data_IF_695949390267
#
_entry.id   IF_695949390267
#
_cell.length_a   1.000
_cell.length_b   1.000
_cell.length_c   1.000
_cell.angle_alpha   90.00
_cell.angle_beta   90.00
_cell.angle_gamma   90.00
#
_symmetry.space_group_name_H-M   'P 1'
#
loop_
_entity.id
_entity.type
_entity.pdbx_description
1 polymer ?
#
# COMPACT_ATOMS: atom_id res chain seq x y z
N UNK A 1 -2.46 40.26 -29.64
CA UNK A 1 -1.90 41.92 -29.80
C UNK A 1 -0.22 41.86 -30.35
N UNK A 2 -0.29 43.09 -30.91
CA UNK A 2 1.06 43.05 -31.80
C UNK A 2 2.29 43.86 -31.15
N UNK A 3 3.08 42.43 -30.81
CA UNK A 3 4.15 43.16 -30.20
C UNK A 3 5.10 43.61 -31.54
N UNK A 4 5.81 45.26 -30.52
CA UNK A 4 6.62 46.23 -31.04
C UNK A 4 7.83 45.85 -31.21
N UNK A 5 8.84 45.85 -32.28
CA UNK A 5 9.99 44.98 -32.43
C UNK A 5 11.02 46.53 -31.50
N UNK A 6 11.85 46.26 -30.66
CA UNK A 6 12.49 47.32 -30.01
C UNK A 6 13.51 48.40 -30.54
N UNK A 7 13.92 47.15 -31.51
CA UNK A 7 15.67 47.80 -32.57
C UNK A 7 14.91 48.29 -33.40
N UNK A 8 13.71 47.95 -34.50
CA UNK A 8 13.20 48.63 -35.64
C UNK A 8 12.57 49.73 -34.89
N UNK A 9 11.16 49.60 -34.47
CA UNK A 9 10.28 50.28 -34.06
C UNK A 9 10.45 51.39 -33.02
N UNK A 10 11.13 51.24 -32.22
CA UNK A 10 11.05 51.74 -30.79
C UNK A 10 12.16 52.94 -30.56
N UNK A 11 13.33 52.71 -30.87
CA UNK A 11 14.77 53.14 -31.33
C UNK A 11 14.87 54.57 -31.68
N UNK A 12 14.12 54.20 -33.11
CA UNK A 12 13.95 55.16 -34.01
C UNK A 12 13.59 56.62 -33.29
N UNK A 13 11.80 56.30 -32.66
CA UNK A 13 11.05 57.12 -31.89
C UNK A 13 11.64 57.85 -30.79
N UNK A 14 12.35 57.59 -30.02
CA UNK A 14 13.19 57.57 -29.00
C UNK A 14 14.68 58.56 -29.42
N UNK A 15 15.46 58.60 -30.33
CA UNK A 15 16.38 59.01 -31.35
C UNK A 15 15.45 60.28 -31.58
N UNK A 16 14.56 60.35 -32.80
CA UNK A 16 13.92 61.00 -32.66
C UNK A 16 13.43 61.87 -31.78
N UNK A 17 13.32 62.01 -30.36
CA UNK A 17 12.20 62.51 -29.62
C UNK A 17 12.82 63.47 -28.94
N UNK A 18 13.57 62.25 -27.97
CA UNK A 18 14.53 62.22 -26.62
C UNK A 18 15.77 62.42 -26.70
N UNK A 19 16.66 62.11 -27.81
CA UNK A 19 17.94 62.32 -27.86
C UNK A 19 17.93 63.88 -27.93
N UNK A 20 17.92 65.11 -28.67
CA UNK A 20 18.47 66.19 -28.71
C UNK A 20 18.23 67.03 -27.14
N UNK A 21 17.63 65.95 -25.79
CA UNK A 21 17.81 66.64 -24.48
C UNK A 21 18.28 65.70 -23.51
N UNK A 22 18.46 63.96 -24.07
CA UNK A 22 18.41 63.14 -22.95
C UNK A 22 19.79 62.37 -23.58
N UNK A 23 20.56 62.48 -25.07
CA UNK A 23 21.57 61.80 -25.53
C UNK A 23 22.53 62.53 -25.96
N UNK A 24 23.66 61.94 -26.85
CA UNK A 24 24.39 62.11 -27.19
C UNK A 24 25.49 62.96 -26.02
N UNK A 25 25.17 62.83 -24.50
CA UNK A 25 26.06 63.37 -23.58
C UNK A 25 24.79 64.47 -23.12
N UNK A 26 24.01 64.93 -23.89
CA UNK A 26 23.13 65.61 -22.80
C UNK A 26 22.39 64.82 -21.93
N UNK A 27 22.23 65.50 -20.63
CA UNK A 27 21.40 64.50 -19.66
C UNK A 27 20.30 65.54 -18.85
N UNK A 28 19.64 66.32 -19.61
CA UNK A 28 18.42 67.44 -18.86
C UNK A 28 17.89 66.68 -18.30
N UNK A 29 17.55 66.86 -16.73
CA UNK A 29 16.82 66.53 -15.78
C UNK A 29 17.02 65.31 -15.08
N UNK A 30 19.26 65.27 -15.10
CA UNK A 30 19.79 63.98 -15.04
C UNK A 30 19.14 62.55 -15.29
N UNK A 31 18.78 62.54 -16.52
CA UNK A 31 18.28 61.49 -17.15
C UNK A 31 18.83 61.75 -18.76
N UNK A 32 19.17 60.46 -18.93
CA UNK A 32 20.62 59.83 -19.88
C UNK A 32 19.33 58.80 -20.69
N UNK A 33 19.14 59.12 -22.28
CA UNK A 33 18.30 57.70 -22.80
C UNK A 33 19.57 57.01 -23.53
N UNK A 34 20.63 57.34 -23.65
CA UNK A 34 21.53 56.53 -24.48
C UNK A 34 21.69 55.31 -23.78
N UNK A 35 22.11 55.78 -22.29
CA UNK A 35 22.45 54.62 -21.41
C UNK A 35 21.14 53.81 -21.10
N UNK A 36 20.24 53.99 -21.49
CA UNK A 36 18.42 53.18 -21.33
C UNK A 36 18.76 51.77 -22.50
N UNK A 37 18.94 52.62 -23.74
CA UNK A 37 19.07 52.08 -24.95
C UNK A 37 20.19 50.89 -25.34
N UNK A 38 21.37 51.32 -24.36
CA UNK A 38 22.35 50.61 -24.63
C UNK A 38 22.97 49.68 -23.91
N UNK A 39 22.25 49.34 -23.01
CA UNK A 39 22.10 48.52 -22.08
C UNK A 39 20.63 47.15 -22.06
N UNK A 40 20.24 47.17 -23.57
CA UNK A 40 19.16 46.03 -23.49
C UNK A 40 18.23 45.38 -22.37
N UNK A 41 18.48 45.44 -21.45
CA UNK A 41 17.97 45.03 -20.74
C UNK A 41 16.51 46.45 -19.84
N UNK A 42 15.43 46.29 -20.13
CA UNK A 42 13.96 46.79 -19.63
C UNK A 42 13.97 46.77 -17.93
N UNK A 43 14.30 45.26 -17.73
CA UNK A 43 14.35 44.35 -15.73
C UNK A 43 15.28 45.60 -15.28
N UNK A 44 16.88 45.75 -15.75
CA UNK A 44 17.68 46.02 -14.99
C UNK A 44 17.57 47.93 -14.56
N UNK A 45 16.67 48.43 -15.46
CA UNK A 45 16.38 49.92 -15.46
C UNK A 45 14.74 50.38 -15.50
N UNK A 46 13.93 49.34 -14.54
CA UNK A 46 12.41 49.03 -14.82
C UNK A 46 12.29 50.68 -14.35
N UNK A 47 12.84 51.39 -13.01
CA UNK A 47 12.45 52.53 -12.76
C UNK A 47 13.05 53.72 -13.22
N UNK A 48 13.63 53.66 -14.44
CA UNK A 48 14.04 54.14 -15.36
C UNK A 48 12.76 54.52 -16.68
N UNK A 49 12.67 53.23 -17.15
CA UNK A 49 11.56 53.00 -17.94
C UNK A 49 10.18 53.49 -17.19
N UNK A 50 9.79 53.33 -16.22
CA UNK A 50 8.18 53.72 -15.26
C UNK A 50 8.54 55.50 -15.31
N UNK A 51 9.69 55.98 -15.09
CA UNK A 51 9.68 57.61 -15.52
C UNK A 51 9.87 58.29 -16.52
N UNK A 52 10.11 57.37 -17.97
CA UNK A 52 9.80 57.24 -19.38
C UNK A 52 8.21 57.50 -19.38
N UNK A 53 7.62 56.22 -19.16
CA UNK A 53 6.20 55.68 -19.52
C UNK A 53 5.42 57.05 -18.38
N UNK A 54 5.38 57.26 -17.27
CA UNK A 54 4.75 58.25 -16.70
C UNK A 54 4.85 60.03 -17.29
N UNK A 55 6.04 60.68 -17.99
CA UNK A 55 6.11 61.50 -18.53
C UNK A 55 5.32 61.51 -19.98
N UNK A 56 5.46 60.98 -20.69
CA UNK A 56 4.80 59.95 -21.94
C UNK A 56 3.06 60.54 -21.94
N UNK A 57 2.92 59.54 -20.85
CA UNK A 57 1.30 59.01 -20.49
C UNK A 57 0.67 60.34 -20.32
N UNK A 58 1.80 61.54 -19.53
CA UNK A 58 1.06 62.75 -19.05
C UNK A 58 1.28 63.91 -20.14
N UNK A 59 2.10 63.66 -21.10
CA UNK A 59 2.33 64.30 -22.35
C UNK A 59 3.44 65.69 -22.00
N UNK A 60 4.28 65.26 -20.32
CA UNK A 60 4.68 65.93 -19.96
C UNK A 60 6.29 66.09 -20.79
N UNK A 61 6.47 65.32 -21.74
CA UNK A 61 7.80 64.59 -22.48
C UNK A 61 7.34 64.53 -23.72
N UNK A 62 7.64 65.24 -24.46
CA UNK A 62 9.22 66.06 -25.18
C UNK A 62 8.53 67.54 -24.65
N UNK A 63 9.06 68.99 -24.20
CA UNK A 63 8.80 69.91 -23.62
C UNK A 63 7.96 70.52 -25.01
N UNK A 64 6.82 71.45 -24.79
CA UNK A 64 6.56 72.02 -25.85
C UNK A 64 7.02 72.82 -26.70
N UNK A 65 7.96 73.29 -26.37
CA UNK A 65 8.88 73.86 -27.50
C UNK A 65 9.76 73.54 -28.05
N UNK A 66 9.95 71.83 -28.32
CA UNK A 66 10.02 71.11 -29.27
C UNK A 66 9.64 69.95 -30.15
N UNK A 67 9.34 69.44 -30.90
CA UNK A 67 8.82 68.41 -32.11
C UNK A 67 8.66 67.32 -30.93
N UNK A 68 6.86 67.01 -31.38
CA UNK A 68 5.84 66.13 -30.42
C UNK A 68 5.65 65.42 -31.13
N UNK A 69 5.59 63.89 -30.56
CA UNK A 69 5.05 63.17 -31.54
C UNK A 69 3.81 62.82 -31.36
N UNK A 70 2.99 62.22 -32.18
CA UNK A 70 1.88 61.84 -32.82
C UNK A 70 0.74 61.05 -31.93
N UNK A 71 -0.34 60.92 -31.38
CA UNK A 71 -1.07 60.07 -30.86
C UNK A 71 -0.40 58.36 -31.15
N UNK A 72 -0.54 57.92 -32.20
CA UNK A 72 0.34 56.83 -32.74
C UNK A 72 1.66 56.15 -31.94
N UNK A 73 2.52 56.95 -32.17
CA UNK A 73 3.80 57.07 -31.98
C UNK A 73 4.20 56.88 -29.99
N UNK A 74 3.18 58.15 -29.60
CA UNK A 74 3.20 57.68 -27.96
C UNK A 74 2.45 56.37 -27.41
N UNK A 75 1.57 56.20 -28.20
CA UNK A 75 0.68 54.83 -28.24
C UNK A 75 1.71 53.44 -28.19
N UNK A 76 2.51 53.32 -29.24
CA UNK A 76 3.00 52.21 -29.61
C UNK A 76 4.41 52.69 -28.27
N UNK A 77 4.97 53.63 -28.20
CA UNK A 77 5.81 53.63 -26.94
C UNK A 77 5.55 52.80 -25.29
N UNK A 78 4.39 53.60 -25.17
CA UNK A 78 3.91 53.27 -24.19
C UNK A 78 3.26 51.39 -23.89
N UNK A 79 3.35 51.07 -25.21
CA UNK A 79 2.35 49.55 -25.39
C UNK A 79 4.01 48.81 -25.18
N UNK A 80 5.02 48.97 -25.66
CA UNK A 80 6.00 48.41 -25.55
C UNK A 80 6.06 48.53 -24.70
N UNK A 81 6.77 49.65 -23.65
CA UNK A 81 7.33 49.58 -21.70
C UNK A 81 5.71 48.40 -21.58
N UNK A 82 4.56 48.55 -21.55
CA UNK A 82 3.80 48.03 -20.83
C UNK A 82 3.78 46.14 -20.70
N UNK A 83 3.95 46.35 -22.55
CA UNK A 83 4.20 44.82 -22.76
C UNK A 83 5.90 44.50 -21.92
N UNK A 84 6.68 45.01 -22.38
CA UNK A 84 7.83 44.41 -21.30
C UNK A 84 7.96 44.33 -19.66
N UNK A 85 6.96 45.00 -18.94
CA UNK A 85 6.81 45.13 -18.18
C UNK A 85 6.21 43.71 -17.40
N UNK A 86 5.33 43.25 -18.11
CA UNK A 86 4.39 42.19 -18.24
C UNK A 86 4.89 40.84 -18.80
N UNK A 87 6.44 41.08 -19.26
CA UNK A 87 6.87 39.60 -19.84
C UNK A 87 7.56 38.76 -18.96
N UNK A 88 7.29 37.30 -18.94
CA UNK A 88 7.64 36.84 -17.43
C UNK A 88 8.92 36.56 -17.88
N UNK A 89 9.98 36.44 -16.83
CA UNK A 89 11.10 35.87 -16.28
C UNK A 89 11.45 34.53 -16.75
N UNK A 90 11.66 34.61 -17.74
CA UNK A 90 11.99 33.02 -18.53
C UNK A 90 13.09 32.30 -17.75
N UNK A 91 13.90 33.73 -17.17
CA UNK A 91 15.66 33.29 -16.65
C UNK A 91 15.39 33.57 -15.13
N UNK A 92 14.44 33.82 -14.70
CA UNK A 92 14.19 33.72 -13.18
C UNK A 92 13.36 32.26 -12.55
N UNK A 93 12.40 31.91 -13.07
CA UNK A 93 11.63 30.25 -12.82
C UNK A 93 12.62 29.55 -12.86
N UNK A 94 13.73 29.51 -11.62
CA UNK A 94 14.08 28.35 -11.36
C UNK A 94 13.02 27.60 -10.75
N UNK A 95 12.84 26.81 -12.24
CA UNK A 95 11.90 25.46 -12.56
C UNK A 95 12.53 24.71 -11.88
N UNK A 96 11.62 24.50 -10.69
CA UNK A 96 12.21 23.70 -9.09
C UNK A 96 12.62 22.41 -9.71
N UNK A 97 13.11 21.90 -9.79
CA UNK A 97 14.21 20.50 -10.10
C UNK A 97 13.02 19.72 -10.26
N UNK A 98 12.57 19.02 -10.99
CA UNK A 98 11.57 17.96 -11.10
C UNK A 98 11.45 17.33 -9.49
N UNK A 99 10.37 17.69 -8.57
CA UNK A 99 10.35 17.37 -7.45
C UNK A 99 9.79 15.47 -7.10
N UNK A 100 11.24 14.92 -6.93
CA UNK A 100 11.09 13.78 -6.79
C UNK A 100 9.80 13.29 -5.58
N UNK A 101 8.24 13.19 -5.41
CA UNK A 101 7.22 13.33 -4.31
C UNK A 101 7.09 11.97 -4.50
N UNK A 102 7.10 11.57 -2.75
CA UNK A 102 6.27 10.28 -2.24
C UNK A 102 5.18 10.10 -2.39
N UNK A 103 4.84 9.29 -3.03
CA UNK A 103 3.58 8.63 -3.10
C UNK A 103 2.49 8.76 -1.26
N UNK A 104 1.26 9.66 -1.78
CA UNK A 104 0.27 9.65 -0.51
C UNK A 104 -0.19 8.30 -0.16
N UNK A 105 -0.86 8.64 1.11
CA UNK A 105 -1.62 7.31 1.45
C UNK A 105 -2.46 6.45 0.74
N UNK A 106 -3.47 7.41 -0.69
CA UNK A 106 -4.62 7.15 -1.21
C UNK A 106 -4.02 6.36 -2.41
N UNK A 107 -2.68 6.96 -2.97
CA UNK A 107 -1.74 6.38 -3.85
C UNK A 107 -1.23 5.06 -3.46
N UNK A 108 -0.56 5.20 -2.28
CA UNK A 108 -0.12 3.95 -2.01
C UNK A 108 -1.10 2.99 -2.01
N UNK A 109 -2.34 2.95 -1.41
CA UNK A 109 -3.41 1.58 -1.33
C UNK A 109 -3.68 1.73 -2.97
N UNK A 110 -3.99 2.27 -3.49
CA UNK A 110 -4.41 2.08 -4.95
C UNK A 110 -3.28 1.40 -5.63
N UNK A 111 -1.84 1.83 -5.36
CA UNK A 111 -0.68 0.69 -6.21
C UNK A 111 -0.83 -0.18 -5.75
N UNK A 112 -0.83 -0.93 -4.19
CA UNK A 112 -1.06 -2.00 -4.05
C UNK A 112 -1.87 -2.83 -4.45
N UNK A 113 -3.21 -2.04 -4.34
CA UNK A 113 -4.53 -2.62 -4.61
C UNK A 113 -4.02 -3.35 -6.47
N UNK A 114 -4.30 -2.28 -7.09
CA UNK A 114 -4.14 -2.55 -8.57
C UNK A 114 -2.68 -4.05 -8.46
N UNK A 115 -1.63 -3.61 -8.09
CA UNK A 115 -0.55 -4.24 -8.41
C UNK A 115 -0.99 -5.92 -7.81
N UNK A 116 -1.39 -6.25 -6.63
CA UNK A 116 -1.76 -7.58 -5.73
C UNK A 116 -2.80 -7.71 -5.86
N UNK A 117 -3.82 -7.13 -6.14
CA UNK A 117 -5.49 -7.44 -5.58
C UNK A 117 -5.68 -8.09 -4.69
N UNK A 118 -5.11 -6.38 -3.57
CA UNK A 118 -5.51 -6.88 -2.04
C UNK A 118 -5.55 -5.09 -1.32
N UNK A 119 -6.28 -5.30 -0.73
CA UNK A 119 -7.01 -4.66 -0.06
C UNK A 119 -6.14 -4.23 1.12
N UNK A 120 -5.45 -2.83 1.53
CA UNK A 120 -4.63 -2.37 2.97
C UNK A 120 -5.78 -1.51 3.41
N UNK A 121 -5.37 -1.36 4.88
CA UNK A 121 -5.91 -0.08 5.15
C UNK A 121 -4.57 1.32 5.36
N UNK A 122 -4.67 1.58 4.62
CA UNK A 122 -3.71 2.70 4.49
C UNK A 122 -3.38 4.18 5.42
N UNK A 123 -5.18 4.30 5.56
CA UNK A 123 -5.67 5.34 6.39
C UNK A 123 -5.56 4.89 7.50
N UNK A 124 -5.85 3.84 8.39
CA UNK A 124 -5.32 3.77 9.63
C UNK A 124 -3.85 3.47 10.60
N UNK A 125 -3.49 3.12 9.52
CA UNK A 125 -1.76 2.43 9.87
C UNK A 125 -0.38 3.59 9.42
N UNK A 126 -0.95 4.48 8.40
CA UNK A 126 0.46 5.32 8.26
C UNK A 126 0.06 6.98 8.94
N UNK A 127 0.80 8.15 9.36
CA UNK A 127 -0.01 9.22 9.11
C UNK A 127 -0.45 9.77 8.41
N UNK A 128 -1.12 10.59 8.86
CA UNK A 128 -1.76 11.55 7.55
C UNK A 128 -0.62 12.41 6.86
N UNK A 129 -1.28 12.91 5.91
CA UNK A 129 0.06 13.74 4.80
C UNK A 129 -0.02 14.84 4.82
N UNK A 130 1.05 15.77 5.38
CA UNK A 130 1.10 17.11 5.21
C UNK A 130 0.09 17.81 3.64
N UNK A 131 -0.24 18.88 3.98
CA UNK A 131 -1.21 19.17 3.22
C UNK A 131 -0.34 20.43 2.46
N UNK A 132 -0.05 20.65 1.04
CA UNK A 132 0.38 22.48 1.09
C UNK A 132 -0.85 22.85 0.06
N UNK A 133 -1.06 24.25 0.29
CA UNK A 133 -2.52 24.85 -0.57
C UNK A 133 -3.47 23.76 -0.64
N UNK A 134 -3.70 23.11 -0.04
CA UNK A 134 -4.93 22.49 0.16
C UNK A 134 -5.10 21.22 -0.31
N UNK A 135 -3.86 20.96 -0.58
CA UNK A 135 -3.64 18.93 -1.42
C UNK A 135 -2.67 18.54 -0.55
N UNK A 136 -2.98 16.85 -0.49
CA UNK A 136 -2.03 16.11 0.08
C UNK A 136 -1.17 15.39 -0.91
N UNK A 137 -1.31 16.06 -2.50
CA UNK A 137 -0.35 15.73 -3.33
C UNK A 137 0.87 16.56 -3.85
N UNK A 138 1.10 17.49 -2.86
CA UNK A 138 2.38 18.12 -3.09
C UNK A 138 3.56 17.89 -3.04
N UNK A 139 4.36 17.49 -3.38
CA UNK A 139 5.44 16.86 -3.39
C UNK A 139 6.79 17.34 -2.11
N UNK A 140 6.41 18.87 -2.28
CA UNK A 140 7.47 19.76 -1.32
C UNK A 140 6.96 20.22 -0.08
N UNK A 141 6.12 19.20 0.36
CA UNK A 141 5.24 19.04 1.50
C UNK A 141 5.35 17.43 2.18
N UNK A 142 5.66 16.81 1.11
CA UNK A 142 5.50 15.43 1.32
C UNK A 142 7.23 14.59 2.22
N UNK A 143 7.36 14.79 3.36
CA UNK A 143 8.81 14.82 4.08
C UNK A 143 8.60 13.00 4.17
N UNK A 144 9.91 12.29 3.96
CA UNK A 144 10.01 11.15 4.65
C UNK A 144 11.05 10.91 6.10
N UNK A 145 10.00 11.22 7.36
CA UNK A 145 10.61 10.80 8.59
C UNK A 145 11.21 9.82 8.85
N UNK A 146 11.71 9.10 9.66
CA UNK A 146 12.11 7.61 9.88
C UNK A 146 11.04 6.85 10.53
N UNK A 147 9.76 7.54 11.27
CA UNK A 147 9.03 7.02 11.41
C UNK A 147 8.22 6.07 10.40
N UNK A 148 7.98 7.22 9.88
CA UNK A 148 7.11 7.29 7.96
C UNK A 148 7.88 5.47 7.47
N UNK A 149 9.18 5.82 7.51
CA UNK A 149 10.08 5.05 6.72
C UNK A 149 9.79 3.76 8.00
N UNK A 150 9.23 3.66 9.26
CA UNK A 150 9.63 2.19 9.69
C UNK A 150 7.98 1.78 9.28
N UNK A 151 7.39 2.62 9.57
CA UNK A 151 5.93 2.21 8.62
C UNK A 151 5.61 1.66 7.25
N UNK A 152 6.64 2.16 6.31
CA UNK A 152 6.59 1.44 4.97
C UNK A 152 7.34 -0.09 4.79
N UNK A 153 8.33 -0.28 6.12
CA UNK A 153 9.01 -1.50 6.61
C UNK A 153 8.11 -2.34 6.58
N UNK A 154 7.06 -2.05 8.12
CA UNK A 154 5.72 -2.74 8.47
C UNK A 154 4.80 -3.11 7.20
N UNK A 155 4.31 -2.10 6.81
CA UNK A 155 3.11 -2.06 6.03
C UNK A 155 4.12 -3.30 4.89
N UNK A 156 4.67 -2.70 4.01
CA UNK A 156 5.89 -3.65 3.07
C UNK A 156 5.50 -5.37 3.72
N UNK A 157 5.61 -5.50 5.42
CA UNK A 157 5.42 -7.09 5.63
C UNK A 157 3.91 -7.49 5.85
N UNK A 158 2.90 -6.43 5.77
CA UNK A 158 1.71 -6.90 6.09
C UNK A 158 1.45 -7.47 4.91
N UNK A 159 1.67 -6.33 4.03
CA UNK A 159 1.13 -6.61 2.25
C UNK A 159 1.41 -7.67 1.82
N UNK A 160 3.13 -8.18 2.08
CA UNK A 160 3.36 -9.70 1.85
C UNK A 160 2.78 -11.00 2.40
N UNK A 161 2.35 -10.41 3.66
CA UNK A 161 1.19 -11.52 4.31
C UNK A 161 -0.07 -11.96 3.75
N UNK A 162 -0.61 -10.59 3.31
CA UNK A 162 -2.15 -10.70 2.60
C UNK A 162 -1.87 -11.28 1.52
N UNK A 163 -0.62 -11.16 0.52
CA UNK A 163 -0.03 -11.56 -0.89
C UNK A 163 0.53 -13.07 -0.75
N UNK A 164 1.35 -13.32 0.45
CA UNK A 164 1.63 -14.69 -0.05
C UNK A 164 1.35 -15.53 1.19
N UNK A 165 0.49 -15.52 2.25
CA UNK A 165 -0.19 -15.87 3.26
C UNK A 165 1.08 -16.06 4.39
N UNK A 166 0.75 -16.15 5.80
CA UNK A 166 1.83 -16.31 6.36
C UNK A 166 3.40 -17.08 6.45
N UNK A 167 4.15 -16.58 7.16
CA UNK A 167 5.44 -17.67 6.84
C UNK A 167 5.26 -18.88 7.58
N UNK A 168 4.64 -19.01 8.69
CA UNK A 168 4.03 -20.30 9.06
C UNK A 168 2.62 -20.76 8.83
N UNK A 169 2.42 -21.69 8.21
CA UNK A 169 0.78 -21.94 7.74
C UNK A 169 0.48 -22.78 9.69
N UNK A 170 -0.29 -21.95 10.36
CA UNK A 170 -1.32 -22.45 11.10
C UNK A 170 -2.14 -23.14 10.31
N UNK A 171 -2.10 -24.31 10.59
CA UNK A 171 -3.65 -24.86 10.60
C UNK A 171 -4.80 -24.04 10.85
N UNK A 172 -5.42 -23.47 10.31
CA UNK A 172 -6.94 -22.89 10.35
C UNK A 172 -7.59 -23.83 11.21
N UNK A 173 -8.16 -23.25 12.56
CA UNK A 173 -8.54 -24.20 13.46
C UNK A 173 -10.38 -23.89 13.69
N UNK A 174 -10.98 -24.93 13.72
CA UNK A 174 -12.44 -24.78 14.21
C UNK A 174 -12.50 -25.19 15.45
N UNK A 175 -12.92 -24.60 16.56
CA UNK A 175 -13.43 -25.21 17.82
C UNK A 175 -14.72 -24.76 18.61
N UNK A 176 -15.23 -26.08 18.93
CA UNK A 176 -16.74 -26.80 19.61
C UNK A 176 -16.54 -26.56 20.88
N UNK A 177 -16.99 -25.63 21.36
CA UNK A 177 -16.71 -25.57 22.88
C UNK A 177 -18.21 -26.87 23.22
N UNK A 178 -18.48 -26.87 24.73
CA UNK A 178 -19.39 -27.40 25.32
C UNK A 178 -20.75 -26.91 24.81
N UNK A 179 -21.45 -25.64 24.35
CA UNK A 179 -22.25 -25.51 23.88
C UNK A 179 -22.67 -25.58 22.11
N UNK A 180 -21.60 -25.52 21.45
CA UNK A 180 -21.53 -25.81 20.28
C UNK A 180 -21.76 -27.76 20.05
N UNK A 181 -21.33 -28.28 20.72
CA UNK A 181 -21.51 -29.75 20.82
C UNK A 181 -23.04 -30.48 21.23
N UNK A 182 -23.32 -31.17 20.17
CA UNK A 182 -25.17 -31.70 20.61
C UNK A 182 -24.41 -32.91 21.06
N UNK A 183 -26.08 -33.17 21.96
CA UNK A 183 -26.36 -34.72 22.69
C UNK A 183 -25.42 -34.40 24.28
N UNK A 184 -26.12 -35.48 25.07
CA UNK A 184 -25.31 -35.63 26.44
C UNK A 184 -25.94 -34.13 27.24
N UNK A 185 -25.81 -34.00 28.72
CA UNK A 185 -25.86 -33.02 29.22
C UNK A 185 -24.70 -31.89 29.90
N UNK A 186 -25.15 -30.64 29.84
CA UNK A 186 -23.82 -29.97 29.97
C UNK A 186 -23.65 -30.09 31.34
N UNK A 187 -22.19 -29.68 31.43
CA UNK A 187 -21.71 -29.94 32.88
C UNK A 187 -20.63 -28.68 32.77
N UNK A 188 -20.76 -27.74 33.14
CA UNK A 188 -19.86 -26.81 33.21
C UNK A 188 -19.58 -26.28 32.04
N UNK A 189 -18.07 -26.32 31.49
CA UNK A 189 -17.61 -26.22 30.81
C UNK A 189 -17.30 -27.51 29.57
N UNK A 190 -17.99 -28.58 30.12
CA UNK A 190 -18.09 -29.83 29.66
C UNK A 190 -19.07 -29.93 28.84
N UNK A 191 -19.20 -31.48 28.43
CA UNK A 191 -20.51 -32.06 27.84
C UNK A 191 -20.08 -33.56 28.60
N UNK A 192 -21.04 -34.07 29.02
CA UNK A 192 -21.34 -35.02 29.95
C UNK A 192 -22.12 -36.41 29.36
N UNK A 193 -21.89 -37.57 29.37
CA UNK A 193 -22.30 -38.58 28.89
C UNK A 193 -22.18 -39.90 30.39
N UNK A 194 -23.43 -39.73 31.21
CA UNK A 194 -23.63 -40.75 32.24
C UNK A 194 -23.81 -41.68 31.85
N UNK A 195 -24.44 -42.07 30.28
CA UNK A 195 -24.69 -43.36 29.78
C UNK A 195 -24.44 -43.75 28.47
N UNK A 196 -25.04 -44.38 28.07
CA UNK A 196 -24.39 -45.15 26.23
C UNK A 196 -25.07 -43.98 25.40
N UNK A 197 -24.16 -43.12 24.45
CA UNK A 197 -25.01 -42.48 23.79
C UNK A 197 -23.64 -41.71 23.47
N UNK A 198 -24.54 -40.40 22.47
CA UNK A 198 -23.48 -39.65 21.51
C UNK A 198 -23.30 -38.20 21.60
N UNK A 199 -22.33 -37.54 21.15
CA UNK A 199 -21.95 -36.13 20.81
C UNK A 199 -21.39 -36.12 19.31
N UNK A 200 -22.41 -35.11 18.92
CA UNK A 200 -22.09 -34.39 17.76
C UNK A 200 -21.98 -33.17 17.07
N UNK A 201 -20.95 -32.89 16.12
CA UNK A 201 -20.90 -31.94 15.67
C UNK A 201 -21.01 -32.10 14.16
N UNK A 202 -21.72 -31.21 13.37
CA UNK A 202 -21.34 -30.56 12.07
C UNK A 202 -20.15 -29.47 11.36
N UNK A 203 -19.86 -30.11 10.54
CA UNK A 203 -18.39 -29.41 10.03
C UNK A 203 -18.56 -29.22 8.81
N UNK A 204 -18.47 -28.23 7.79
CA UNK A 204 -18.96 -28.00 6.32
C UNK A 204 -16.78 -28.06 5.92
N UNK A 205 -16.70 -28.78 5.58
CA UNK A 205 -15.16 -28.74 4.31
C UNK A 205 -15.17 -27.71 3.63
N UNK A 206 -13.99 -27.28 4.07
CA UNK A 206 -14.35 -25.59 2.66
C UNK A 206 -13.35 -26.30 1.81
N UNK A 207 -12.28 -26.94 1.72
CA UNK A 207 -10.97 -27.88 1.06
C UNK A 207 -11.05 -29.45 1.01
N UNK A 208 -10.61 -29.80 0.00
CA UNK A 208 -10.29 -31.14 -0.27
C UNK A 208 -8.98 -31.53 0.30
N UNK A 209 -9.06 -32.27 1.37
CA UNK A 209 -7.50 -33.19 1.99
C UNK A 209 -8.30 -33.64 3.25
N UNK A 210 -7.13 -33.87 4.06
CA UNK A 210 -7.30 -34.80 5.18
C UNK A 210 -6.94 -33.73 6.38
N UNK A 211 -8.28 -34.24 6.96
CA UNK A 211 -8.69 -32.93 8.25
C UNK A 211 -7.93 -33.31 9.33
N UNK A 212 -7.40 -33.16 10.41
CA UNK A 212 -6.78 -33.06 11.76
C UNK A 212 -7.87 -33.03 13.13
N UNK A 213 -8.40 -34.21 13.49
CA UNK A 213 -9.53 -33.56 14.96
C UNK A 213 -8.93 -34.14 15.91
N UNK A 214 -8.88 -32.99 17.00
CA UNK A 214 -8.33 -33.30 18.08
C UNK A 214 -9.55 -33.03 19.33
N UNK A 215 -9.48 -34.51 20.05
CA UNK A 215 -10.57 -34.00 20.93
C UNK A 215 -10.24 -34.11 22.43
N UNK A 216 -10.53 -33.37 23.32
CA UNK A 216 -10.25 -33.26 25.23
C UNK A 216 -11.30 -34.12 25.62
N UNK A 217 -10.50 -34.73 26.22
CA UNK A 217 -11.77 -36.00 27.03
C UNK A 217 -11.16 -36.24 28.53
N UNK A 218 -11.97 -36.90 28.98
CA UNK A 218 -11.56 -37.63 30.36
C UNK A 218 -12.91 -38.45 30.71
N UNK A 219 -12.55 -39.26 31.83
CA UNK A 219 -13.82 -39.96 31.92
C UNK A 219 -13.97 -40.51 33.60
N UNK A 220 -14.92 -40.99 34.01
CA UNK A 220 -14.96 -41.34 35.57
C UNK A 220 -14.54 -42.53 35.22
N UNK A 221 -13.52 -43.31 36.63
CA UNK A 221 -13.32 -44.45 36.78
C UNK A 221 -14.33 -45.70 37.35
N UNK A 222 -15.32 -46.44 36.86
CA UNK A 222 -15.68 -47.32 37.32
C UNK A 222 -15.48 -48.77 36.51
N UNK A 223 -15.92 -49.84 37.27
CA UNK A 223 -15.33 -51.00 37.07
C UNK A 223 -14.02 -51.35 36.70
N UNK A 224 -13.49 -52.52 35.99
CA UNK A 224 -12.21 -52.83 35.46
C UNK A 224 -11.40 -52.29 34.15
N UNK A 225 -12.43 -51.09 33.25
CA UNK A 225 -11.80 -50.98 32.15
C UNK A 225 -11.78 -49.37 32.38
N UNK A 226 -11.32 -48.59 30.90
CA UNK A 226 -11.45 -47.51 30.79
C UNK A 226 -12.96 -47.29 30.22
N UNK A 227 -13.21 -45.71 30.26
CA UNK A 227 -14.09 -45.66 29.22
C UNK A 227 -13.72 -45.94 27.49
N UNK A 228 -14.46 -46.07 26.63
CA UNK A 228 -14.49 -46.26 24.81
C UNK A 228 -15.19 -44.99 24.60
N UNK A 229 -14.36 -44.81 24.08
CA UNK A 229 -14.90 -43.15 23.43
C UNK A 229 -14.52 -43.92 21.70
N UNK A 230 -15.33 -44.23 20.75
CA UNK A 230 -15.65 -44.34 19.53
C UNK A 230 -15.86 -43.04 19.03
N UNK A 231 -15.10 -42.73 17.59
CA UNK A 231 -15.00 -41.78 16.64
C UNK A 231 -16.06 -41.69 15.37
N UNK A 232 -16.77 -41.26 14.89
CA UNK A 232 -17.00 -41.65 13.30
C UNK A 232 -17.28 -40.53 12.80
N UNK A 233 -17.50 -40.67 11.24
CA UNK A 233 -17.51 -39.61 10.67
C UNK A 233 -18.38 -39.92 9.47
N UNK A 234 -19.54 -39.18 9.44
CA UNK A 234 -20.35 -39.10 8.15
C UNK A 234 -20.97 -41.01 8.50
N UNK A 235 -21.41 -41.33 10.21
CA UNK A 235 -21.81 -42.82 9.92
C UNK A 235 -20.42 -43.92 10.01
N UNK A 236 -19.63 -43.26 9.06
CA UNK A 236 -18.32 -44.60 9.36
C UNK A 236 -17.43 -44.80 10.57
N UNK A 237 -16.89 -45.79 10.98
CA UNK A 237 -16.03 -45.62 12.18
C UNK A 237 -15.13 -45.37 11.79
N UNK A 238 -14.28 -44.69 12.41
CA UNK A 238 -12.47 -44.05 12.02
C UNK A 238 -11.63 -44.87 13.75
N UNK A 239 -12.08 -44.47 14.65
CA UNK A 239 -11.20 -45.26 15.83
C UNK A 239 -11.96 -45.45 16.47
N UNK A 240 -11.60 -46.46 17.78
CA UNK A 240 -11.69 -46.23 19.26
C UNK A 240 -10.74 -45.89 19.88
N UNK A 241 -11.29 -45.04 21.02
CA UNK A 241 -9.93 -45.12 21.78
C UNK A 241 -10.27 -45.57 22.91
N UNK A 242 -9.32 -45.79 24.34
CA UNK A 242 -9.69 -45.42 25.95
C UNK A 242 -9.21 -44.32 26.35
N UNK A 243 -10.11 -44.04 27.11
CA UNK A 243 -9.92 -43.05 27.67
C UNK A 243 -9.44 -43.01 29.21
N UNK A 244 -7.79 -42.89 29.56
CA UNK A 244 -7.13 -43.34 30.47
C UNK A 244 -7.40 -42.15 31.30
N UNK A 245 -7.03 -41.15 30.88
CA UNK A 245 -7.33 -39.45 31.98
C UNK A 245 -8.65 -39.73 32.92
N UNK A 246 -8.73 -39.26 34.45
CA UNK A 246 -8.89 -39.72 34.80
C UNK A 246 -9.65 -37.88 35.35
N UNK A 247 -11.49 -37.92 35.30
CA UNK A 247 -11.98 -36.53 35.47
C UNK A 247 -11.30 -36.01 37.14
N UNK A 248 -10.98 -34.79 36.88
CA UNK A 248 -10.62 -33.76 36.23
C UNK A 248 -10.14 -33.53 35.07
N UNK A 249 -8.98 -34.77 34.86
CA UNK A 249 -7.88 -34.23 34.35
C UNK A 249 -8.24 -34.60 32.53
N UNK A 250 -7.58 -34.03 31.59
CA UNK A 250 -8.41 -34.23 30.54
C UNK A 250 -7.16 -34.83 29.65
N UNK A 251 -7.04 -35.70 28.60
CA UNK A 251 -6.11 -35.65 27.92
C UNK A 251 -6.85 -35.25 26.04
N UNK A 252 -5.76 -34.81 25.56
CA UNK A 252 -6.16 -34.82 23.73
C UNK A 252 -5.64 -36.15 22.87
N UNK A 253 -7.03 -36.36 22.36
CA UNK A 253 -6.82 -37.86 21.39
C UNK A 253 -6.78 -37.11 19.97
N UNK A 254 -6.55 -37.65 19.33
CA UNK A 254 -6.19 -37.52 17.70
C UNK A 254 -6.86 -38.60 16.63
N UNK A 255 -7.64 -38.48 15.63
CA UNK A 255 -7.98 -39.11 14.80
C UNK A 255 -7.82 -37.84 13.47
N UNK A 256 -7.51 -38.69 12.55
CA UNK A 256 -8.06 -38.34 10.87
C UNK A 256 -8.98 -38.48 9.86
N UNK A 257 -9.82 -37.69 9.31
CA UNK A 257 -10.75 -37.78 8.05
C UNK A 257 -10.23 -37.21 6.78
N UNK A 258 -10.62 -37.54 5.74
CA UNK A 258 -10.70 -36.97 4.55
C UNK A 258 -11.89 -36.20 4.19
N UNK A 259 -12.14 -35.17 3.67
CA UNK A 259 -12.96 -34.27 3.38
C UNK A 259 -12.72 -33.91 1.93
N UNK A 260 -13.95 -33.39 1.55
CA UNK A 260 -14.12 -33.33 0.27
C UNK A 260 -14.61 -32.13 0.34
N UNK A 261 -14.34 -30.69 -0.91
CA UNK A 261 -14.22 -29.28 -1.09
C UNK A 261 -16.14 -29.15 -0.79
N UNK A 262 -16.93 -28.13 -0.16
CA UNK A 262 -17.60 -27.83 0.72
C UNK A 262 -18.80 -28.98 1.00
N UNK A 263 -18.46 -30.28 1.26
CA UNK A 263 -18.92 -31.33 1.78
C UNK A 263 -19.24 -31.13 3.47
N UNK A 264 -20.35 -31.19 3.72
CA UNK A 264 -21.23 -31.49 5.31
C UNK A 264 -20.54 -33.07 5.91
N UNK A 265 -19.73 -32.74 6.80
CA UNK A 265 -19.23 -33.96 7.55
C UNK A 265 -20.26 -33.73 9.10
N UNK A 266 -20.47 -34.70 9.30
CA UNK A 266 -21.19 -35.09 11.07
C UNK A 266 -19.69 -35.82 11.47
N UNK A 267 -19.49 -35.36 12.01
CA UNK A 267 -19.06 -35.96 13.15
C UNK A 267 -19.55 -36.45 14.75
N UNK A 268 -19.23 -37.67 15.02
CA UNK A 268 -20.26 -38.28 16.10
C UNK A 268 -18.97 -38.92 16.86
N UNK A 269 -18.95 -38.87 18.93
CA UNK A 269 -18.14 -39.15 19.36
C UNK A 269 -19.12 -40.12 20.13
N UNK A 270 -18.90 -41.17 20.35
CA UNK A 270 -19.94 -42.09 21.28
C UNK A 270 -19.43 -42.87 22.07
N UNK A 271 -20.43 -43.29 23.54
CA UNK A 271 -19.81 -43.31 24.46
C UNK A 271 -20.26 -45.15 24.42
N UNK A 272 -19.28 -46.13 24.27
CA UNK A 272 -19.97 -47.50 23.96
C UNK A 272 -20.05 -48.43 25.02
N UNK A 273 -19.05 -48.70 26.33
CA UNK A 273 -19.17 -49.28 27.46
C UNK A 273 -19.61 -48.74 28.63
N UNK A 274 -20.73 -48.17 28.44
CA UNK A 274 -21.31 -47.53 29.71
C UNK A 274 -21.29 -48.92 30.44
N UNK A 275 -21.31 -48.63 32.12
CA UNK A 275 -21.10 -49.31 33.41
C UNK A 275 -21.15 -48.47 34.70
N UNK A 276 -22.11 -49.07 35.26
CA UNK A 276 -22.64 -49.00 36.58
C UNK A 276 -22.69 -50.15 37.71
N UNK A 277 -22.47 -49.71 38.63
CA UNK A 277 -22.10 -50.35 39.97
C UNK A 277 -22.52 -49.48 41.30
N UNK A 278 -24.19 -49.69 41.95
CA UNK A 278 -24.41 -48.98 42.96
C UNK A 278 -24.28 -49.84 44.51
N UNK A 279 -23.61 -50.76 43.98
CA UNK A 279 -22.83 -51.59 45.29
C UNK A 279 -21.55 -50.72 45.81
N UNK A 280 -20.84 -50.36 44.66
CA UNK A 280 -19.44 -49.58 45.23
C UNK A 280 -19.10 -49.32 46.46
N UNK A 281 -18.09 -49.53 47.17
CA UNK A 281 -17.81 -48.76 48.69
C UNK A 281 -17.42 -47.81 47.98
N UNK A 282 -17.16 -47.07 47.05
CA UNK A 282 -16.91 -46.01 46.48
C UNK A 282 -17.51 -44.97 45.58
N UNK A 283 -18.37 -44.11 46.02
CA UNK A 283 -19.39 -43.89 45.41
C UNK A 283 -18.60 -43.03 43.64
N UNK A 284 -17.43 -42.55 44.08
CA UNK A 284 -16.75 -41.89 42.22
C UNK A 284 -16.49 -42.94 41.47
N UNK A 285 -16.44 -44.31 41.97
CA UNK A 285 -16.16 -45.19 41.15
C UNK A 285 -17.67 -46.44 40.98
N UNK A 286 -18.91 -45.93 40.49
CA UNK A 286 -20.16 -46.49 40.98
C UNK A 286 -20.42 -46.36 39.16
N UNK A 287 -20.04 -45.34 38.56
CA UNK A 287 -20.80 -45.01 37.25
C UNK A 287 -19.14 -44.44 36.89
N UNK A 288 -19.65 -44.66 34.96
CA UNK A 288 -18.49 -44.76 34.44
C UNK A 288 -19.37 -43.57 32.81
N UNK A 289 -18.45 -42.51 33.00
CA UNK A 289 -19.30 -41.41 32.43
C UNK A 289 -17.76 -40.70 31.87
N UNK A 290 -18.13 -40.29 30.31
CA UNK A 290 -17.59 -40.15 29.63
C UNK A 290 -17.55 -38.51 29.49
N UNK A 291 -16.59 -37.63 29.63
CA UNK A 291 -17.06 -36.09 29.63
C UNK A 291 -16.01 -35.43 28.33
N UNK A 292 -16.42 -34.67 27.92
CA UNK A 292 -16.24 -33.76 26.50
C UNK A 292 -15.58 -32.02 26.73
N UNK A 293 -14.42 -31.48 26.68
CA UNK A 293 -14.35 -30.03 26.90
C UNK A 293 -14.43 -29.68 25.71
N UNK A 294 -13.86 -29.86 24.81
CA UNK A 294 -13.99 -29.07 23.25
C UNK A 294 -13.34 -30.56 22.69
N UNK A 295 -13.61 -29.74 20.90
CA UNK A 295 -13.58 -30.64 19.95
C UNK A 295 -12.82 -29.20 19.35
N UNK A 296 -11.47 -29.77 18.73
CA UNK A 296 -10.85 -28.75 17.42
C UNK A 296 -11.04 -29.26 16.15
N UNK A 297 -11.05 -28.84 15.30
CA UNK A 297 -11.11 -29.48 13.82
C UNK A 297 -10.14 -28.64 13.41
N UNK A 298 -8.45 -29.04 12.41
CA UNK A 298 -7.23 -28.64 11.93
C UNK A 298 -7.74 -28.45 10.21
N UNK A 299 -7.63 -27.65 9.66
CA UNK A 299 -7.58 -28.16 8.12
C UNK A 299 -6.96 -28.12 7.45
N UNK A 300 -6.77 -29.32 6.46
CA UNK A 300 -5.57 -29.74 5.65
C UNK A 300 -5.13 -28.89 5.33
N UNK A 301 -3.25 -28.93 5.60
CA UNK A 301 -2.39 -27.92 5.14
C UNK A 301 -2.20 -27.40 3.74
N UNK A 302 -2.30 -26.06 3.07
CA UNK A 302 -1.75 -25.53 2.14
C UNK A 302 -2.73 -24.79 1.65
N UNK A 303 -4.27 -24.26 2.23
CA UNK A 303 -5.03 -24.08 1.52
C UNK A 303 -6.40 -23.19 2.34
N UNK A 304 -5.82 -21.96 2.65
CA UNK A 304 -6.28 -20.40 3.23
C UNK A 304 -6.64 -19.86 1.76
N UNK A 305 -8.08 -20.64 0.90
CA UNK A 305 -8.44 -19.65 -0.33
C UNK A 305 -8.09 -18.31 -0.48
N UNK A 306 -8.13 -17.60 0.82
CA UNK A 306 -8.03 -15.76 0.58
C UNK A 306 -6.62 -16.02 0.39
N UNK A 307 -5.66 -16.46 0.13
CA UNK A 307 -4.05 -16.22 -0.37
C UNK A 307 -4.05 -17.09 -1.92
N UNK A 308 -4.76 -18.08 -2.38
CA UNK A 308 -4.69 -18.69 -3.57
C UNK A 308 -4.37 -17.98 -4.43
N UNK A 309 -5.21 -16.91 -4.41
CA UNK A 309 -5.81 -15.86 -6.15
C UNK A 309 -4.28 -15.10 -5.79
N UNK A 310 -3.80 -14.33 -4.72
CA UNK A 310 -3.23 -13.40 -4.73
C UNK A 310 -1.49 -14.08 -5.10
N UNK A 311 -1.41 -15.03 -4.41
CA UNK A 311 -0.14 -16.09 -5.07
C UNK A 311 -0.41 -16.42 -6.30
N UNK A 312 -1.56 -16.75 -6.99
CA UNK A 312 -1.84 -17.34 -7.94
C UNK A 312 -1.11 -15.89 -9.27
N UNK A 313 -1.83 -14.59 -8.93
CA UNK A 313 -1.65 -13.51 -9.44
C UNK A 313 -0.01 -13.27 -9.63
N UNK A 314 0.27 -12.93 -8.32
CA UNK A 314 2.08 -13.37 -7.92
C UNK A 314 2.55 -13.76 -8.72
N UNK A 315 2.47 -15.13 -8.22
CA UNK A 315 3.98 -15.89 -8.62
C UNK A 315 3.39 -17.03 -9.89
N UNK A 316 1.69 -16.50 -10.61
CA UNK A 316 2.16 -17.97 -11.19
C UNK A 316 1.58 -19.33 -10.64
N UNK A 317 1.65 -19.61 -9.55
CA UNK A 317 1.04 -21.14 -8.80
C UNK A 317 0.74 -20.55 -7.43
N UNK A 318 0.05 -21.01 -6.85
CA UNK A 318 -0.91 -20.93 -5.83
C UNK A 318 -0.62 -21.91 -4.65
N UNK A 319 -0.08 -22.94 -5.19
CA UNK A 319 0.31 -24.06 -4.06
C UNK A 319 1.44 -23.93 -3.40
N UNK A 320 1.68 -23.38 -1.91
CA UNK A 320 3.03 -23.23 -1.50
C UNK A 320 4.24 -24.55 -1.58
N UNK A 321 3.25 -25.82 -1.62
CA UNK A 321 4.60 -26.44 -2.06
C UNK A 321 5.19 -27.00 -3.41
N UNK A 322 4.49 -26.34 -4.30
CA UNK A 322 4.71 -26.54 -5.55
C UNK A 322 6.04 -24.92 -6.18
N UNK A 323 5.48 -23.78 -5.06
CA UNK A 323 6.42 -22.43 -5.36
C UNK A 323 7.60 -23.20 -5.51
N UNK A 324 8.70 -22.71 -6.70
CA UNK A 324 9.53 -23.21 -6.87
C UNK A 324 10.81 -21.49 -7.56
N UNK A 325 12.24 -21.52 -7.17
CA UNK A 325 12.52 -20.37 -7.46
C UNK A 325 12.22 -19.92 -8.95
N UNK A 326 11.95 -20.82 -9.90
CA UNK A 326 11.74 -20.09 -11.50
C UNK A 326 10.23 -19.52 -11.17
N UNK A 327 9.42 -19.40 -9.80
CA UNK A 327 8.17 -19.04 -10.07
C UNK A 327 8.48 -17.58 -9.64
N UNK A 328 9.40 -17.44 -8.79
CA UNK A 328 10.49 -16.19 -7.90
C UNK A 328 10.67 -15.13 -9.48
N UNK A 329 11.48 -15.79 -9.77
CA UNK A 329 12.37 -15.36 -11.23
C UNK A 329 11.19 -14.44 -12.22
N UNK A 330 9.98 -15.32 -12.74
CA UNK A 330 9.24 -15.14 -13.23
C UNK A 330 8.31 -13.52 -12.82
N UNK A 331 7.89 -13.58 -12.00
CA UNK A 331 7.13 -12.92 -11.00
C UNK A 331 8.11 -11.39 -10.71
N UNK A 332 9.30 -11.61 -10.47
CA UNK A 332 10.37 -10.38 -10.35
C UNK A 332 10.32 -9.68 -12.28
N UNK A 333 10.44 -10.60 -13.00
CA UNK A 333 10.29 -9.90 -14.49
C UNK A 333 9.03 -9.24 -14.62
N UNK A 334 7.64 -9.69 -14.28
CA UNK A 334 6.31 -9.31 -14.98
C UNK A 334 6.27 -8.14 -13.81
N UNK A 335 6.56 -8.16 -12.71
CA UNK A 335 5.97 -7.27 -11.53
C UNK A 335 6.41 -6.01 -11.37
N UNK A 336 7.96 -6.14 -11.52
CA UNK A 336 9.00 -5.15 -10.90
C UNK A 336 9.01 -4.01 -11.53
N UNK A 337 8.70 -3.94 -12.96
CA UNK A 337 8.06 -2.90 -14.12
C UNK A 337 7.10 -2.34 -13.60
N UNK A 338 6.03 -2.63 -12.93
CA UNK A 338 4.72 -1.99 -12.81
C UNK A 338 5.05 -1.27 -11.40
N UNK A 339 5.79 -2.20 -10.35
CA UNK A 339 6.19 -1.84 -9.09
C UNK A 339 7.02 -0.48 -9.23
N UNK A 340 7.41 -0.23 -10.22
CA UNK A 340 8.76 0.67 -10.33
C UNK A 340 8.56 2.02 -11.34
N UNK A 341 7.49 1.52 -12.08
CA UNK A 341 6.38 2.35 -12.83
C UNK A 341 7.77 3.07 -14.56
N UNK A 342 7.97 1.88 -14.12
CA UNK A 342 9.25 2.16 -15.56
C UNK A 342 9.73 0.75 -16.04
N UNK A 343 9.99 0.74 -17.50
CA UNK A 343 11.12 0.26 -18.22
C UNK A 343 12.04 -0.56 -17.11
N UNK A 344 12.59 -1.89 -16.30
CA UNK A 344 13.24 -1.91 -15.56
C UNK A 344 14.83 -2.62 -16.97
N UNK A 345 15.79 -1.96 -16.11
CA UNK A 345 17.00 -2.23 -16.78
C UNK A 345 17.92 -4.05 -16.38
N UNK A 346 18.63 -3.94 -17.01
CA UNK A 346 19.02 -5.43 -16.69
C UNK A 346 19.82 -5.31 -15.55
N UNK A 347 20.60 -4.20 -14.73
CA UNK A 347 20.92 -3.86 -13.69
C UNK A 347 20.20 -4.29 -12.66
N UNK A 348 19.31 -3.79 -12.53
CA UNK A 348 17.86 -3.56 -11.36
C UNK A 348 17.20 -5.04 -11.53
N UNK A 349 17.07 -5.89 -12.03
CA UNK A 349 16.62 -7.09 -12.70
C UNK A 349 17.81 -8.05 -11.45
N UNK A 350 19.00 -7.70 -11.62
CA UNK A 350 20.11 -8.57 -11.43
C UNK A 350 20.34 -7.88 -9.76
N UNK A 351 19.87 -6.72 -9.48
CA UNK A 351 19.74 -6.70 -8.14
C UNK A 351 18.94 -7.16 -6.89
N UNK A 352 17.50 -7.79 -7.36
CA UNK A 352 16.68 -8.37 -7.25
C UNK A 352 16.78 -9.96 -7.00
N UNK A 353 17.14 -10.46 -7.99
CA UNK A 353 17.40 -11.99 -8.50
C UNK A 353 18.67 -12.11 -6.98
N UNK A 354 19.94 -11.35 -7.13
CA UNK A 354 20.82 -11.45 -6.54
C UNK A 354 20.24 -11.84 -4.96
N UNK A 355 19.66 -10.54 -4.60
CA UNK A 355 19.40 -10.33 -3.18
C UNK A 355 18.37 -11.71 -2.95
N UNK A 356 17.35 -12.23 -3.99
CA UNK A 356 16.54 -12.96 -3.91
C UNK A 356 17.55 -14.66 -3.61
N UNK A 357 18.61 -14.92 -4.32
CA UNK A 357 19.60 -15.84 -4.37
C UNK A 357 20.68 -16.07 -2.68
N UNK A 358 20.42 -15.06 -2.76
CA UNK A 358 21.38 -14.61 -1.18
C UNK A 358 20.20 -15.12 0.27
N UNK A 359 19.12 -14.95 -0.09
CA UNK A 359 18.05 -14.80 0.95
C UNK A 359 17.62 -16.76 0.70
N UNK A 360 18.38 -17.39 -0.42
CA UNK A 360 17.91 -18.76 -0.61
C UNK A 360 19.28 -19.66 0.46
N UNK A 361 20.39 -18.61 -0.02
CA UNK A 361 21.85 -19.33 0.33
C UNK A 361 21.55 -19.49 2.02
N UNK A 362 20.95 -18.24 2.54
CA UNK A 362 20.37 -18.55 4.22
C UNK A 362 19.44 -19.18 4.56
N UNK A 363 19.10 -20.22 3.40
CA UNK A 363 17.89 -20.99 4.21
C UNK A 363 16.61 -21.08 3.97
N UNK A 364 16.62 -19.87 3.59
CA UNK A 364 14.66 -19.14 3.59
C UNK A 364 14.15 -20.17 2.28
N UNK A 365 13.04 -20.58 2.46
CA UNK A 365 12.18 -21.75 1.06
C UNK A 365 12.17 -20.60 0.41
N UNK A 366 11.58 -20.97 -1.08
CA UNK A 366 10.98 -19.93 -2.36
C UNK A 366 10.58 -19.29 -2.03
N UNK A 367 9.45 -19.13 -1.56
CA UNK A 367 8.27 -18.14 -1.09
C UNK A 367 8.53 -17.30 0.00
N UNK A 368 9.85 -17.54 1.14
CA UNK A 368 9.76 -16.82 1.95
C UNK A 368 11.29 -15.72 1.81
N UNK A 369 12.23 -16.36 0.70
CA UNK A 369 13.05 -15.30 -0.37
C UNK A 369 12.45 -14.37 -1.04
N UNK A 370 11.34 -14.76 -2.04
CA UNK A 370 10.37 -14.17 -2.93
C UNK A 370 9.89 -12.61 -1.70
N UNK A 371 9.52 -13.15 -0.61
CA UNK A 371 8.20 -12.16 0.18
C UNK A 371 9.91 -11.24 0.36
N UNK A 372 11.02 -11.49 0.84
CA UNK A 372 11.69 -10.66 1.13
C UNK A 372 12.67 -9.52 -0.21
N UNK A 373 12.31 -10.51 -1.07
CA UNK A 373 12.91 -9.82 -2.19
C UNK A 373 11.46 -8.80 -2.83
N UNK A 374 10.59 -8.37 -2.78
CA UNK A 374 9.75 -8.16 -2.91
C UNK A 374 9.08 -6.87 -1.83
N UNK A 375 9.66 -7.87 -0.83
CA UNK A 375 9.47 -6.43 0.84
C UNK A 375 10.52 -5.00 0.48
N UNK A 376 11.50 -5.72 0.05
CA UNK A 376 12.58 -4.70 -0.34
C UNK A 376 12.47 -3.43 -1.43
N UNK A 377 11.68 -4.32 -2.49
CA UNK A 377 11.14 -3.39 -3.42
C UNK A 377 10.41 -2.11 -3.44
N UNK A 378 9.19 -2.49 -2.39
CA UNK A 378 8.23 -1.93 -2.71
C UNK A 378 8.90 -0.69 -0.77
N UNK A 379 9.71 -0.72 -0.53
CA UNK A 379 10.39 0.36 0.90
C UNK A 379 11.64 0.77 -0.28
N UNK A 380 11.76 0.67 -1.25
CA UNK A 380 13.04 1.29 -2.26
C UNK A 380 12.25 2.72 -2.78
N UNK A 381 13.58 3.66 -2.58
CA UNK A 381 13.02 4.91 -3.02
C UNK A 381 12.01 4.91 -4.61
N UNK A 382 12.45 4.13 -5.61
CA UNK A 382 11.85 4.02 -7.12
C UNK A 382 10.39 3.74 -6.61
N UNK A 383 10.18 2.83 -5.36
CA UNK A 383 8.82 2.87 -5.29
C UNK A 383 7.85 3.68 -4.63
N UNK A 384 8.62 4.71 -3.75
CA UNK A 384 7.92 5.30 -2.25
C UNK A 384 7.96 6.59 -3.22
N UNK A 385 9.09 7.00 -4.24
CA UNK A 385 9.05 8.50 -4.83
C UNK A 385 8.43 8.12 -6.51
N UNK A 386 7.82 8.79 -6.59
CA UNK A 386 7.18 9.55 -8.09
C UNK A 386 7.97 10.47 -9.18
N UNK A 387 8.38 10.62 -9.99
CA UNK A 387 9.62 11.81 -10.78
C UNK A 387 7.95 12.64 -11.20
N UNK A 388 7.54 13.87 -10.80
CA UNK A 388 6.40 14.31 -11.62
C UNK A 388 7.34 14.81 -12.79
N UNK A 389 7.13 14.45 -13.61
CA UNK A 389 7.34 15.38 -15.14
C UNK A 389 6.46 16.54 -15.46
N UNK A 390 7.58 17.31 -15.50
CA UNK A 390 7.55 18.90 -16.16
C UNK A 390 7.22 18.58 -17.32
N UNK A 391 6.06 19.22 -17.96
CA UNK A 391 5.59 19.55 -19.33
C UNK A 391 6.23 20.72 -19.73
N UNK A 392 7.31 20.34 -20.42
CA UNK A 392 8.75 21.43 -20.79
C UNK A 392 8.33 22.29 -21.89
N UNK A 393 7.45 21.64 -22.70
CA UNK A 393 7.02 21.84 -24.50
C UNK A 393 5.82 23.12 -24.25
N UNK A 394 5.63 23.51 -22.56
CA UNK A 394 4.68 24.72 -22.75
C UNK A 394 4.73 25.17 -21.37
N UNK A 395 4.95 26.48 -21.07
CA UNK A 395 4.58 26.64 -19.31
C UNK A 395 3.17 27.43 -19.74
N UNK A 396 2.77 26.57 -19.21
CA UNK A 396 1.03 27.11 -19.03
C UNK A 396 1.27 26.81 -17.74
N UNK A 397 0.36 28.32 -17.41
CA UNK A 397 0.01 29.04 -16.66
C UNK A 397 -0.89 28.08 -15.47
N UNK A 398 0.27 27.37 -14.09
CA UNK A 398 -0.23 25.96 -13.28
C UNK A 398 -1.45 26.44 -13.27
N UNK A 399 -2.46 26.02 -13.81
CA UNK A 399 -4.12 25.84 -12.42
C UNK A 399 -3.94 25.08 -11.39
N UNK A 400 -5.20 25.64 -10.94
CA UNK A 400 -5.80 24.79 -9.71
C UNK A 400 -5.78 23.48 -10.06
N UNK A 401 -6.44 23.03 -11.21
CA UNK A 401 -6.39 21.89 -11.42
C UNK A 401 -5.28 20.94 -11.81
N UNK A 402 -4.50 21.74 -12.49
CA UNK A 402 -3.00 21.34 -12.18
C UNK A 402 -2.01 21.18 -11.22
N UNK A 403 -2.12 21.75 -9.89
CA UNK A 403 -2.14 21.21 -8.95
C UNK A 403 -2.39 20.36 -8.36
N UNK A 404 -3.39 20.31 -8.67
CA UNK A 404 -4.51 19.01 -8.10
C UNK A 404 -4.40 17.63 -8.33
N UNK A 405 -4.00 17.81 -9.39
CA UNK A 405 -3.52 16.46 -10.28
C UNK A 405 -1.70 16.22 -10.06
N UNK A 406 -0.78 17.30 -9.60
CA UNK A 406 0.32 16.86 -10.08
C UNK A 406 0.99 15.78 -8.69
#
# INVERSE_FOLDING_TARGET
MKSFNFENEIIPLLEEYCYDCHGEGAKKGGFKIDELIGLGAFKQNQKKWDRVWKNLNNRNMPPANVLQPYDPEISKILTWIEEASFSPDLAEEDSGIASLRRLNRTEYENTIQDIFGIEIDAEGYFPADDTGYGFDTIGEVLTLSPLLMEKYLGMAEVVMQKVLGPIQEEKDSLRFFAENIEGGRQYGNLRVLPQRGSFQINHTSTIKGEYEVKVWASASRAGNEYAKMQVQVNSQEIQTFSIESEYPRKSMYRFHFQGNENQRNRITINFINDFYDPKNRNPKRRDRNLYVEKIEILTPKGLNLSFRESRLRLLGESERQNIKDHHALFSFKRWLPRIYRTDLTSEDFTKHEFFFREMRAKGLSSIEAVRQAFKAALISPRFIFREEAMDVEKPDKISEFALAHR
#
